data_IF_065913280594
#
_entry.id   IF_065913280594
#
_cell.length_a   1.000
_cell.length_b   1.000
_cell.length_c   1.000
_cell.angle_alpha   90.00
_cell.angle_beta   90.00
_cell.angle_gamma   90.00
#
_symmetry.space_group_name_H-M   'P 1'
#
loop_
_entity.id
_entity.type
_entity.pdbx_description
1 polymer ?
#
# COMPACT_ATOMS: atom_id res chain seq x y z
N UNK A 1 18.06 0.97 3.79
CA UNK A 1 17.79 0.00 4.47
C UNK A 1 17.20 -1.42 4.27
N UNK A 2 18.13 -2.16 4.83
CA UNK A 2 17.60 -3.28 4.56
C UNK A 2 16.15 -3.57 4.75
N UNK A 3 15.72 -4.91 3.99
CA UNK A 3 14.58 -5.67 4.08
C UNK A 3 13.76 -6.17 5.59
N UNK A 4 14.87 -6.33 5.82
CA UNK A 4 14.66 -7.28 7.73
C UNK A 4 14.59 -5.93 8.52
N UNK A 5 15.40 -4.87 8.08
CA UNK A 5 15.01 -3.81 9.65
C UNK A 5 14.02 -3.42 9.24
N UNK A 6 13.23 -3.10 7.80
CA UNK A 6 11.92 -2.82 7.25
C UNK A 6 11.15 -3.44 8.41
N UNK A 7 11.14 -4.55 7.68
CA UNK A 7 9.94 -5.26 8.41
C UNK A 7 10.39 -5.97 10.06
N UNK A 8 10.94 -5.74 10.95
CA UNK A 8 11.49 -5.38 12.03
C UNK A 8 10.62 -3.42 12.50
N UNK A 9 10.74 -3.23 12.02
CA UNK A 9 10.11 -1.61 12.48
C UNK A 9 8.90 -1.45 12.03
N UNK A 10 8.11 -2.21 11.15
CA UNK A 10 6.85 -2.20 11.06
C UNK A 10 6.58 -2.79 11.67
N UNK A 11 6.89 -3.72 12.37
CA UNK A 11 6.12 -5.12 13.28
C UNK A 11 5.90 -4.40 14.50
N UNK A 12 6.96 -3.26 14.49
CA UNK A 12 6.67 -2.39 16.07
C UNK A 12 5.92 -1.29 16.27
N UNK A 13 5.23 -0.45 14.98
CA UNK A 13 4.41 0.29 14.64
C UNK A 13 3.20 -0.63 14.84
N UNK A 14 2.87 -1.92 13.85
CA UNK A 14 2.08 -2.58 14.12
C UNK A 14 1.09 -2.88 15.70
N UNK A 15 2.45 -3.27 16.44
CA UNK A 15 1.89 -3.47 17.50
C UNK A 15 2.08 -2.52 18.59
N UNK A 16 2.00 -1.34 18.65
CA UNK A 16 1.93 -0.34 19.12
C UNK A 16 0.02 0.36 18.40
N UNK A 17 -0.09 0.27 17.11
CA UNK A 17 -1.38 0.54 16.50
C UNK A 17 -2.63 -0.73 17.25
N UNK A 18 -2.33 -2.08 16.77
CA UNK A 18 -3.15 -3.28 17.38
C UNK A 18 -3.35 -2.95 19.17
N UNK A 19 -2.59 -1.95 19.92
CA UNK A 19 -3.59 -2.29 21.07
C UNK A 19 -5.05 -1.98 21.28
N UNK A 20 -5.12 -2.44 22.46
CA UNK A 20 -6.67 -2.35 22.74
C UNK A 20 -6.89 -0.71 23.25
N UNK A 21 -6.33 0.34 23.19
CA UNK A 21 -6.28 1.66 23.00
C UNK A 21 -5.24 2.32 22.76
N UNK A 22 -5.06 2.38 21.17
CA UNK A 22 -3.45 2.62 20.45
C UNK A 22 -3.47 4.07 21.04
N UNK A 23 -1.97 4.52 20.84
CA UNK A 23 -1.15 5.62 21.38
C UNK A 23 -0.84 5.84 20.31
N UNK A 24 -1.72 6.79 19.35
CA UNK A 24 -1.66 7.17 17.86
C UNK A 24 -0.09 8.13 18.12
N UNK A 25 -0.32 8.87 19.27
CA UNK A 25 0.94 9.89 19.28
C UNK A 25 2.46 9.06 18.93
N UNK A 26 1.99 7.93 19.54
CA UNK A 26 3.65 6.58 20.01
C UNK A 26 3.69 6.40 18.25
N UNK A 27 2.32 6.15 17.49
CA UNK A 27 2.73 5.43 16.18
C UNK A 27 3.21 6.28 15.46
N UNK A 28 2.77 7.54 15.57
CA UNK A 28 3.26 8.81 14.45
C UNK A 28 4.56 9.18 14.66
N UNK A 29 5.02 9.21 15.93
CA UNK A 29 6.57 9.18 16.11
C UNK A 29 7.39 8.36 15.40
N UNK A 30 6.77 6.88 15.39
CA UNK A 30 7.50 5.79 14.96
C UNK A 30 7.95 5.65 13.56
N UNK A 31 6.65 5.98 12.93
CA UNK A 31 6.34 6.56 11.53
C UNK A 31 7.05 7.82 11.25
N UNK A 32 7.15 8.79 11.47
CA UNK A 32 8.16 9.98 11.45
C UNK A 32 9.95 9.37 11.62
N UNK A 33 10.06 8.69 12.59
CA UNK A 33 11.52 8.09 12.40
C UNK A 33 11.38 7.62 11.50
N UNK A 34 10.64 6.40 10.68
CA UNK A 34 11.00 5.60 9.72
C UNK A 34 11.23 6.10 9.01
N UNK A 35 10.29 7.34 8.06
CA UNK A 35 10.00 7.00 6.81
C UNK A 35 10.96 7.93 6.07
N UNK A 36 11.96 9.15 6.64
CA UNK A 36 12.96 9.58 6.34
C UNK A 36 14.27 8.51 5.55
N UNK A 37 14.28 7.30 6.12
CA UNK A 37 14.78 5.97 5.82
C UNK A 37 14.97 5.16 4.49
N UNK A 38 13.51 5.83 4.15
CA UNK A 38 13.10 4.98 3.23
C UNK A 38 13.42 5.33 1.71
N UNK A 39 13.85 4.51 0.42
CA UNK A 39 13.84 5.41 -0.30
C UNK A 39 12.47 5.07 -1.17
N UNK A 40 12.17 5.64 -2.04
CA UNK A 40 10.86 5.73 -2.50
C UNK A 40 10.87 4.94 -3.93
N UNK A 41 11.90 4.61 -4.36
CA UNK A 41 11.30 3.19 -5.09
C UNK A 41 11.91 1.75 -5.22
N UNK A 42 12.42 2.09 -4.05
CA UNK A 42 12.88 0.40 -3.15
C UNK A 42 11.94 -0.12 -2.07
N UNK A 43 10.95 0.95 -1.71
CA UNK A 43 10.05 0.88 -0.75
C UNK A 43 8.61 -0.04 -1.39
N UNK A 44 7.68 -1.04 -0.76
CA UNK A 44 6.64 -1.51 -1.29
C UNK A 44 5.41 -0.61 -1.10
N UNK A 45 4.36 -0.29 -2.38
CA UNK A 45 3.51 0.51 -2.41
C UNK A 45 2.62 0.96 -1.19
N UNK A 46 2.63 -0.73 -0.55
CA UNK A 46 1.43 -1.06 0.37
C UNK A 46 2.73 -0.21 2.17
N UNK A 47 3.74 -0.18 2.08
CA UNK A 47 3.94 0.05 3.26
C UNK A 47 4.38 1.92 3.21
N UNK A 48 4.23 2.05 2.06
CA UNK A 48 4.53 3.55 1.40
C UNK A 48 2.62 4.32 2.32
N UNK A 49 1.93 3.43 1.73
CA UNK A 49 0.45 3.88 1.44
C UNK A 49 0.23 3.85 3.71
N UNK A 50 0.68 2.69 4.46
CA UNK A 50 0.58 2.39 5.49
C UNK A 50 1.38 3.39 6.10
N UNK A 51 2.42 3.88 5.57
CA UNK A 51 2.93 4.90 6.71
C UNK A 51 2.21 6.44 6.32
N UNK A 52 2.08 7.04 4.76
CA UNK A 52 1.46 7.80 4.63
C UNK A 52 0.23 8.36 5.23
N UNK A 53 -0.82 7.14 5.19
CA UNK A 53 -2.31 7.22 6.01
C UNK A 53 -2.60 6.90 7.17
N UNK A 54 -1.82 7.55 8.34
CA UNK A 54 -1.93 7.17 9.58
C UNK A 54 -2.94 7.98 10.04
N UNK A 55 -2.90 9.04 9.86
CA UNK A 55 -4.69 10.15 9.72
C UNK A 55 -6.52 9.64 9.03
N UNK A 56 -5.85 8.41 8.11
CA UNK A 56 -7.04 7.72 7.55
C UNK A 56 -7.55 6.49 8.01
N UNK A 57 -6.56 6.10 8.68
CA UNK A 57 -6.63 4.79 9.89
C UNK A 57 -7.33 5.21 11.38
N UNK A 58 -6.90 6.34 12.04
CA UNK A 58 -7.20 6.59 12.92
C UNK A 58 -8.75 6.89 12.59
N UNK A 59 -9.43 7.44 11.75
CA UNK A 59 -10.85 7.88 11.28
C UNK A 59 -11.74 6.59 10.66
N UNK A 60 -10.83 5.64 10.06
CA UNK A 60 -11.53 4.85 8.96
C UNK A 60 -10.90 3.46 9.47
N UNK A 61 -12.29 2.68 10.47
CA UNK A 61 -11.24 1.54 11.52
C UNK A 61 -11.45 0.45 10.15
N UNK A 62 -12.25 0.17 8.97
CA UNK A 62 -12.20 -0.72 7.81
C UNK A 62 -11.19 -0.50 7.35
N UNK A 63 -10.83 0.84 6.93
CA UNK A 63 -9.60 0.78 5.79
C UNK A 63 -8.32 0.47 6.82
N UNK A 64 -7.95 1.28 8.17
CA UNK A 64 -7.27 0.83 9.37
C UNK A 64 -7.12 -1.18 9.46
N UNK A 65 -7.97 -1.83 9.12
CA UNK A 65 -8.07 -3.47 9.70
C UNK A 65 -7.31 -3.58 7.97
N UNK A 66 -7.95 -3.43 6.82
CA UNK A 66 -7.73 -3.58 5.49
C UNK A 66 -5.87 -3.48 5.37
N UNK A 67 -5.59 -2.06 5.89
CA UNK A 67 -4.19 -1.55 5.61
C UNK A 67 -3.11 -2.71 6.75
N UNK A 68 -3.62 -2.98 7.93
CA UNK A 68 -2.89 -3.74 9.03
C UNK A 68 -2.86 -5.40 8.42
N UNK A 69 -3.93 -5.63 7.98
CA UNK A 69 -3.69 -6.93 7.13
C UNK A 69 -2.47 -7.34 5.99
N UNK A 70 -2.72 -6.19 5.16
CA UNK A 70 -1.80 -6.12 3.86
C UNK A 70 -0.26 -6.57 4.43
N UNK A 71 0.11 -4.91 5.69
CA UNK A 71 1.38 -4.79 6.17
C UNK A 71 1.80 -6.24 6.73
N UNK A 72 1.14 -6.74 8.07
CA UNK A 72 1.00 -7.58 8.42
C UNK A 72 1.59 -9.01 7.52
N UNK A 73 0.94 -9.24 6.61
CA UNK A 73 1.15 -9.93 5.58
C UNK A 73 2.61 -9.93 5.01
N UNK A 74 3.07 -8.71 4.48
CA UNK A 74 4.39 -8.33 4.02
C UNK A 74 5.27 -8.57 5.56
N UNK A 75 5.02 -8.22 6.54
CA UNK A 75 6.01 -8.21 7.75
C UNK A 75 6.07 -9.92 7.71
N UNK A 76 5.38 -10.46 7.92
CA UNK A 76 5.33 -12.02 7.93
C UNK A 76 5.94 -12.79 7.22
N UNK A 77 5.62 -12.97 5.86
CA UNK A 77 6.12 -13.65 4.32
C UNK A 77 6.83 -12.88 3.74
N UNK A 78 7.15 -11.13 3.49
CA UNK A 78 7.70 -10.73 2.57
C UNK A 78 6.70 -10.10 1.66
N UNK A 79 5.54 -11.50 1.36
CA UNK A 79 4.87 -10.93 0.36
C UNK A 79 4.06 -10.07 0.28
N UNK A 80 4.12 -8.89 -0.97
CA UNK A 80 3.53 -7.72 -1.44
C UNK A 80 2.87 -7.99 -3.07
N UNK A 81 1.92 -7.36 -2.86
CA UNK A 81 1.10 -7.56 -4.30
C UNK A 81 1.77 -6.33 -4.98
N UNK A 82 2.66 -6.50 -5.88
CA UNK A 82 3.34 -5.53 -7.01
C UNK A 82 2.30 -4.98 -7.75
N UNK A 83 1.06 -4.97 -8.01
CA UNK A 83 -0.23 -4.68 -8.91
C UNK A 83 -0.08 -5.25 -9.93
N UNK A 84 -1.11 -5.82 -10.48
CA UNK A 84 -1.26 -6.42 -11.61
C UNK A 84 -0.47 -5.07 -13.02
N UNK A 85 -0.09 -5.50 -13.33
CA UNK A 85 0.72 -5.20 -14.53
C UNK A 85 -0.49 -4.87 -15.18
N UNK A 86 -1.37 -3.95 -15.48
CA UNK A 86 -2.71 -3.72 -16.34
C UNK A 86 -2.26 -4.46 -17.78
N UNK A 87 -2.33 -5.47 -18.51
CA UNK A 87 -2.06 -5.51 -19.96
C UNK A 87 -1.93 -4.71 -20.73
N UNK A 88 -0.76 -3.95 -21.54
CA UNK A 88 -0.89 -2.74 -22.35
C UNK A 88 -2.01 -3.48 -23.30
N UNK A 89 -1.87 -4.22 -23.63
CA UNK A 89 -2.84 -5.27 -24.81
C UNK A 89 -4.27 -4.97 -24.34
N UNK A 90 -4.81 -5.18 -23.21
CA UNK A 90 -6.21 -4.62 -22.90
C UNK A 90 -6.72 -3.07 -23.21
N UNK A 91 -5.55 -1.89 -23.27
CA UNK A 91 -6.02 -0.78 -23.95
C UNK A 91 -5.90 -0.46 -25.06
N UNK A 92 -4.87 -1.40 -25.12
CA UNK A 92 -5.09 -1.45 -26.98
C UNK A 92 -6.14 -2.04 -27.58
N UNK A 93 -6.73 -3.18 -26.78
CA UNK A 93 -7.64 -4.19 -27.47
C UNK A 93 -8.88 -3.00 -27.28
N UNK A 94 -9.10 -2.55 -26.16
CA UNK A 94 -10.44 -1.36 -25.96
C UNK A 94 -10.60 -0.12 -26.89
N UNK A 95 -9.20 0.22 -27.67
CA UNK A 95 -9.13 1.16 -28.45
C UNK A 95 -9.65 0.51 -29.86
N UNK A 96 -9.00 -0.47 -30.07
CA UNK A 96 -9.45 -1.31 -31.44
C UNK A 96 -10.62 -1.38 -31.66
N UNK A 97 -11.89 -1.74 -30.58
CA UNK A 97 -12.88 -2.54 -30.64
C UNK A 97 -13.56 -0.85 -30.71
N UNK A 98 -13.26 0.69 -29.61
CA UNK A 98 -13.77 1.65 -29.92
C UNK A 98 -13.58 1.86 -31.71
N UNK A 99 -12.42 1.76 -32.15
CA UNK A 99 -12.50 2.39 -33.56
C UNK A 99 -13.22 1.75 -34.60
N UNK A 100 -13.18 0.41 -34.28
CA UNK A 100 -13.82 -0.67 -35.27
C UNK A 100 -15.72 -0.33 -34.91
N UNK A 101 -16.23 0.28 -33.70
CA UNK A 101 -17.90 0.54 -33.65
C UNK A 101 -17.74 1.55 -34.55
N UNK A 102 -16.82 2.87 -34.09
CA UNK A 102 -17.23 3.76 -35.14
C UNK A 102 -17.30 3.50 -36.16
N UNK A 103 -16.47 2.83 -37.01
CA UNK A 103 -16.38 2.64 -38.33
C UNK A 103 -17.33 1.82 -38.82
N UNK A 104 -17.64 0.75 -38.00
CA UNK A 104 -19.41 0.83 -38.41
C UNK A 104 -20.52 1.28 -38.53
N UNK A 105 -20.99 2.20 -37.34
CA UNK A 105 -21.85 2.85 -36.95
C UNK A 105 -21.57 3.89 -38.61
N UNK A 106 -20.72 4.34 -39.50
CA UNK A 106 -20.19 5.28 -40.42
C UNK A 106 -20.27 4.35 -41.96
N UNK A 107 -20.78 2.79 -41.86
CA UNK A 107 -20.86 2.46 -43.26
C UNK A 107 -22.51 2.00 -42.95
#
# INVERSE_FOLDING_TARGET
MELDELRRRLKIILAAEERELPDWSEVERLIRELQPQLHIDATPEIVYHYLDDADIRVRDYAYALRQRRKVRRFVDHGDYDVGTPIPRWGCALAILLAVGFIVWLTI
#
